data_IF_326603308645
#
_entry.id   IF_326603308645
#
_cell.length_a   1.000
_cell.length_b   1.000
_cell.length_c   1.000
_cell.angle_alpha   90.00
_cell.angle_beta   90.00
_cell.angle_gamma   90.00
#
_symmetry.space_group_name_H-M   'P 1'
#
loop_
_entity.id
_entity.type
_entity.pdbx_description
1 polymer ?
#
# COMPACT_ATOMS: atom_id res chain seq x y z
N UNK A 1 31.49 9.26 -18.46
CA UNK A 1 32.67 7.81 -17.50
C UNK A 1 32.91 6.86 -19.02
N UNK A 2 33.92 6.75 -19.42
CA UNK A 2 34.58 5.78 -20.04
C UNK A 2 34.11 4.35 -19.67
N UNK A 3 33.35 3.16 -19.69
CA UNK A 3 33.17 2.08 -19.60
C UNK A 3 34.34 1.22 -19.21
N UNK A 4 34.35 1.36 -17.95
CA UNK A 4 35.65 0.22 -17.52
C UNK A 4 36.76 0.65 -16.41
N UNK A 5 36.43 1.89 -15.86
CA UNK A 5 37.20 2.44 -15.01
C UNK A 5 36.30 2.44 -13.84
N UNK A 6 37.08 2.12 -13.12
CA UNK A 6 36.64 1.84 -11.61
C UNK A 6 36.52 3.28 -10.92
N UNK A 7 35.12 4.10 -10.13
CA UNK A 7 35.51 5.42 -9.32
C UNK A 7 36.12 5.30 -8.12
N UNK A 8 35.82 4.13 -7.83
CA UNK A 8 35.86 3.42 -6.16
C UNK A 8 36.42 2.29 -6.13
N UNK A 9 36.94 1.84 -5.19
CA UNK A 9 37.31 0.29 -4.76
C UNK A 9 37.37 0.33 -3.17
N UNK A 10 36.59 -0.41 -2.64
CA UNK A 10 36.93 -0.57 -1.27
C UNK A 10 37.00 -2.46 -1.01
N UNK A 11 37.52 -3.44 -0.71
CA UNK A 11 36.91 -4.94 -0.25
C UNK A 11 36.48 -5.68 -1.73
N UNK A 12 36.44 -4.78 -2.56
CA UNK A 12 35.16 -5.62 -4.23
C UNK A 12 35.71 -6.70 -4.35
N UNK A 13 36.72 -7.46 -3.83
CA UNK A 13 36.71 -9.11 -4.00
C UNK A 13 35.91 -10.04 -2.91
N UNK A 14 35.56 -9.16 -2.06
CA UNK A 14 34.52 -9.79 -0.81
C UNK A 14 32.75 -9.57 -1.22
N UNK A 15 32.42 -10.86 -0.60
CA UNK A 15 30.58 -10.96 -0.79
C UNK A 15 30.32 -10.42 0.39
N UNK A 16 29.46 -9.55 0.56
CA UNK A 16 28.71 -8.85 1.52
C UNK A 16 26.93 -9.08 1.45
N UNK A 17 26.36 -9.02 2.08
CA UNK A 17 24.66 -8.76 1.82
C UNK A 17 24.80 -7.62 2.18
N UNK A 18 23.86 -7.19 0.72
CA UNK A 18 23.50 -5.58 -0.05
C UNK A 18 22.39 -5.43 0.58
N UNK A 19 21.83 -5.89 1.62
CA UNK A 19 20.33 -5.34 2.29
C UNK A 19 19.49 -4.04 1.19
N UNK A 20 19.28 -3.25 1.78
CA UNK A 20 19.03 -1.90 1.25
C UNK A 20 19.37 -0.99 0.10
N UNK A 21 20.59 -1.62 0.36
CA UNK A 21 21.66 -0.63 -1.53
C UNK A 21 21.21 -1.72 -2.50
N UNK A 22 21.08 -3.39 -2.48
CA UNK A 22 20.25 -3.29 -3.68
C UNK A 22 19.01 -2.45 -4.63
N UNK A 23 18.39 -1.52 -3.91
CA UNK A 23 17.11 -1.11 -3.93
C UNK A 23 17.54 -0.22 -5.15
N UNK A 24 18.90 0.55 -5.18
CA UNK A 24 19.42 1.45 -6.36
C UNK A 24 19.30 0.35 -7.65
N UNK A 25 19.74 -0.89 -7.60
CA UNK A 25 19.69 -1.68 -9.04
C UNK A 25 18.60 -1.74 -9.37
N UNK A 26 17.38 -1.43 -8.13
CA UNK A 26 16.72 -2.21 -8.72
C UNK A 26 15.51 -0.99 -9.49
N UNK A 27 15.73 0.32 -8.58
CA UNK A 27 15.56 1.98 -9.05
C UNK A 27 16.20 1.80 -10.66
N UNK A 28 17.75 1.76 -10.75
CA UNK A 28 18.03 1.90 -11.80
C UNK A 28 17.42 1.57 -13.12
N UNK A 29 17.56 -0.10 -13.00
CA UNK A 29 16.48 -0.75 -13.49
C UNK A 29 15.25 -0.71 -14.08
N UNK A 30 14.33 0.07 -13.31
CA UNK A 30 13.03 0.49 -13.57
C UNK A 30 12.93 1.58 -13.67
N UNK A 31 13.57 2.25 -13.60
CA UNK A 31 13.79 3.70 -14.74
C UNK A 31 14.31 3.38 -16.05
N UNK A 32 15.23 2.37 -16.49
CA UNK A 32 15.95 2.16 -17.86
C UNK A 32 14.79 1.08 -18.47
N UNK A 33 13.70 0.44 -17.68
CA UNK A 33 13.05 -0.39 -18.39
C UNK A 33 11.63 0.31 -18.57
N UNK A 34 11.47 1.23 -17.77
CA UNK A 34 9.60 1.93 -17.89
C UNK A 34 10.37 3.28 -17.89
N UNK A 35 11.12 3.92 -18.01
CA UNK A 35 10.98 5.55 -18.31
C UNK A 35 11.14 6.29 -17.34
N UNK A 36 11.39 7.48 -17.10
CA UNK A 36 10.63 8.45 -15.92
C UNK A 36 9.80 8.90 -15.73
N UNK A 37 8.74 8.14 -16.82
CA UNK A 37 6.75 9.23 -17.11
C UNK A 37 6.31 7.79 -16.83
N UNK A 38 6.93 6.88 -16.21
CA UNK A 38 6.04 6.03 -15.97
C UNK A 38 5.17 6.03 -14.66
N UNK A 39 3.63 5.87 -14.37
CA UNK A 39 2.95 5.82 -13.29
C UNK A 39 2.44 4.83 -12.84
N UNK A 40 1.86 4.61 -11.77
CA UNK A 40 1.34 3.61 -11.24
C UNK A 40 -0.30 3.49 -10.80
N UNK A 41 -1.28 3.37 -11.62
CA UNK A 41 -2.19 4.23 -11.45
C UNK A 41 -3.14 3.54 -10.68
N UNK A 42 -3.58 3.90 -9.90
CA UNK A 42 -5.20 2.94 -9.08
C UNK A 42 -6.61 3.35 -9.52
N UNK A 43 -7.69 3.29 -10.31
CA UNK A 43 -8.33 4.06 -10.86
C UNK A 43 -10.07 3.00 -10.05
N UNK A 44 -10.67 4.00 -10.39
CA UNK A 44 -12.40 3.45 -10.48
C UNK A 44 -12.72 3.41 -11.80
N UNK A 45 -13.45 1.98 -12.27
CA UNK A 45 -14.26 1.71 -13.01
C UNK A 45 -15.62 1.06 -12.81
N UNK A 46 -16.55 1.17 -14.06
CA UNK A 46 -17.74 1.15 -13.63
C UNK A 46 -18.13 0.18 -14.87
N UNK A 47 -19.65 -0.64 -14.99
CA UNK A 47 -20.14 -1.59 -15.66
C UNK A 47 -21.37 -1.07 -15.44
N UNK A 48 -22.18 -0.87 -16.56
CA UNK A 48 -24.04 -0.68 -16.19
C UNK A 48 -24.06 0.58 -17.07
N UNK A 49 -25.37 1.39 -16.18
CA UNK A 49 -25.56 2.77 -16.42
C UNK A 49 -25.78 3.52 -15.72
N UNK A 50 -25.89 4.84 -15.61
CA UNK A 50 -26.62 5.75 -14.52
C UNK A 50 -27.81 6.63 -15.27
N UNK A 51 -28.63 5.97 -14.09
CA UNK A 51 -29.67 6.63 -14.11
C UNK A 51 -30.13 7.38 -12.86
N UNK A 52 -30.15 9.01 -13.00
CA UNK A 52 -30.25 9.57 -11.98
C UNK A 52 -28.99 9.94 -11.12
N UNK A 53 -28.94 9.12 -10.10
CA UNK A 53 -28.10 8.93 -8.98
C UNK A 53 -27.54 7.90 -8.50
N UNK A 54 -28.22 6.47 -9.22
CA UNK A 54 -27.42 5.50 -9.53
C UNK A 54 -26.69 4.82 -10.38
N UNK A 55 -26.35 4.10 -10.04
CA UNK A 55 -25.12 3.42 -11.17
C UNK A 55 -25.97 1.76 -10.63
N UNK A 56 -27.01 1.59 -12.34
CA UNK A 56 -27.32 0.48 -12.31
C UNK A 56 -26.09 -0.81 -12.67
N UNK A 57 -25.49 -1.58 -11.80
CA UNK A 57 -24.34 -2.07 -12.25
C UNK A 57 -23.44 -2.05 -11.23
N UNK A 58 -22.19 -2.67 -11.52
CA UNK A 58 -21.24 -2.82 -10.55
C UNK A 58 -19.70 -1.67 -10.97
N UNK A 59 -19.37 -1.40 -9.35
CA UNK A 59 -18.37 -0.38 -9.44
C UNK A 59 -17.44 -1.26 -8.96
N UNK A 60 -15.65 -0.90 -9.71
CA UNK A 60 -14.56 -1.56 -9.63
C UNK A 60 -13.24 -0.09 -9.33
N UNK A 61 -12.84 -0.75 -8.15
CA UNK A 61 -11.48 -0.23 -7.64
C UNK A 61 -10.33 -1.30 -8.11
N UNK A 62 -9.78 -0.49 -8.71
CA UNK A 62 -8.75 -1.10 -9.72
C UNK A 62 -7.38 -1.13 -8.88
N UNK A 63 -6.72 -1.72 -8.53
CA UNK A 63 -5.20 -1.47 -8.16
C UNK A 63 -4.03 -1.54 -8.80
N UNK A 64 -3.11 -0.70 -9.05
CA UNK A 64 -1.88 -0.55 -9.65
C UNK A 64 -0.75 -0.69 -9.07
N UNK A 65 -0.73 -1.26 -8.21
CA UNK A 65 0.85 -1.29 -7.35
C UNK A 65 1.16 0.32 -6.93
N UNK A 66 0.06 1.15 -6.50
CA UNK A 66 0.71 2.61 -6.44
C UNK A 66 0.87 2.14 -4.75
N UNK A 67 2.38 2.33 -3.98
CA UNK A 67 2.28 1.96 -3.19
C UNK A 67 1.99 3.50 -2.00
N UNK A 68 1.79 4.57 -2.80
CA UNK A 68 2.01 5.62 -2.17
C UNK A 68 0.25 6.16 -2.13
N UNK A 69 -0.74 4.95 -2.25
CA UNK A 69 -2.18 5.15 -2.42
C UNK A 69 -2.90 5.36 -0.73
N UNK A 70 -3.11 6.40 -0.62
CA UNK A 70 -3.35 7.00 1.01
C UNK A 70 -4.96 7.05 0.98
N UNK A 71 -5.39 7.39 2.17
CA UNK A 71 -6.76 7.93 2.41
C UNK A 71 -7.33 9.00 1.74
N UNK A 72 -6.12 10.04 1.73
CA UNK A 72 -6.97 10.78 0.78
C UNK A 72 -7.06 11.05 -0.81
N UNK A 73 -6.68 10.01 -1.35
CA UNK A 73 -6.32 9.58 -2.76
C UNK A 73 -8.02 8.35 -2.83
N UNK A 74 -7.85 7.99 -1.73
CA UNK A 74 -9.50 7.39 -1.98
C UNK A 74 -10.71 8.02 -1.82
N UNK A 75 -10.42 9.28 -1.19
CA UNK A 75 -11.44 10.23 -1.24
C UNK A 75 -11.59 10.73 -2.20
N UNK A 76 -10.24 11.26 -2.82
CA UNK A 76 -10.83 11.75 -4.28
C UNK A 76 -10.99 11.30 -5.12
N UNK A 77 -10.94 9.38 -5.46
CA UNK A 77 -12.08 8.61 -6.22
C UNK A 77 -13.34 8.84 -5.76
N UNK A 78 -13.70 8.93 -4.40
CA UNK A 78 -15.14 8.90 -4.26
C UNK A 78 -15.98 9.85 -4.59
N UNK A 79 -14.99 11.16 -4.36
CA UNK A 79 -15.33 12.32 -4.54
C UNK A 79 -15.66 12.77 -6.33
N UNK A 80 -14.76 12.55 -6.82
CA UNK A 80 -14.39 11.96 -8.41
C UNK A 80 -16.33 11.20 -8.96
N UNK A 81 -16.67 10.44 -8.17
CA UNK A 81 -17.49 9.47 -8.68
C UNK A 81 -18.69 10.21 -7.69
N UNK A 82 -18.86 11.20 -6.58
CA UNK A 82 -20.01 12.00 -6.55
C UNK A 82 -20.40 12.98 -7.53
N UNK A 83 -18.60 13.58 -8.15
CA UNK A 83 -19.06 14.62 -8.77
C UNK A 83 -19.96 13.85 -10.05
N UNK A 84 -19.50 12.74 -10.74
CA UNK A 84 -20.59 12.28 -12.00
C UNK A 84 -21.58 12.16 -11.58
N UNK A 85 -22.25 12.34 -10.37
CA UNK A 85 -23.53 12.34 -9.69
C UNK A 85 -24.29 11.08 -9.77
N UNK A 86 -23.35 10.28 -9.28
CA UNK A 86 -23.71 8.58 -8.67
C UNK A 86 -23.33 8.96 -7.02
N UNK A 87 -24.07 8.37 -5.82
CA UNK A 87 -24.93 8.28 -4.66
C UNK A 87 -25.38 6.90 -4.61
N UNK A 88 -25.50 6.11 -5.23
CA UNK A 88 -25.89 4.89 -5.02
C UNK A 88 -25.54 3.71 -6.24
N UNK A 89 -25.16 2.03 -5.85
CA UNK A 89 -24.66 1.05 -7.08
C UNK A 89 -25.10 0.09 -6.42
N UNK A 90 -26.04 -0.67 -7.30
CA UNK A 90 -27.26 -1.77 -7.33
C UNK A 90 -26.51 -3.08 -7.21
N UNK A 91 -25.02 -2.93 -7.61
CA UNK A 91 -25.16 -4.55 -7.88
C UNK A 91 -23.72 -4.81 -7.45
N UNK A 92 -22.98 -4.94 -7.79
CA UNK A 92 -21.40 -5.32 -6.96
C UNK A 92 -20.52 -3.86 -6.73
N UNK A 93 -20.17 -4.09 -5.46
CA UNK A 93 -18.45 -3.22 -5.44
C UNK A 93 -17.42 -3.82 -5.37
N UNK A 94 -16.45 -3.92 -6.03
CA UNK A 94 -15.43 -4.99 -6.16
C UNK A 94 -14.02 -3.98 -6.16
N UNK A 95 -13.14 -4.62 -5.24
CA UNK A 95 -11.33 -4.70 -5.16
C UNK A 95 -11.26 -5.60 -6.61
N UNK A 96 -10.17 -5.26 -7.45
CA UNK A 96 -9.61 -5.67 -8.39
C UNK A 96 -7.96 -5.64 -8.24
N UNK A 97 -7.83 -6.77 -7.54
CA UNK A 97 -6.21 -7.26 -7.96
C UNK A 97 -5.67 -8.08 -8.37
N UNK A 98 -6.57 -8.26 -9.99
CA UNK A 98 -6.19 -9.24 -10.77
C UNK A 98 -4.58 -9.18 -11.76
N UNK A 99 -4.18 -7.49 -11.16
CA UNK A 99 -2.58 -7.20 -11.84
C UNK A 99 -1.57 -8.39 -11.77
N UNK A 100 -1.81 -8.87 -10.35
CA UNK A 100 -0.55 -9.58 -10.58
C UNK A 100 -1.14 -11.04 -9.64
N UNK A 101 -0.63 -12.28 -9.75
CA UNK A 101 -1.20 -13.92 -8.93
C UNK A 101 -0.97 -13.42 -7.58
N UNK A 102 -1.85 -14.31 -6.86
CA UNK A 102 -2.33 -14.53 -5.48
C UNK A 102 -1.14 -14.36 -4.56
N UNK A 103 0.19 -14.68 -5.00
CA UNK A 103 1.12 -14.80 -4.01
C UNK A 103 1.50 -13.17 -3.19
N UNK A 104 0.82 -13.13 -2.08
CA UNK A 104 1.11 -11.81 -1.17
C UNK A 104 2.74 -11.54 -0.45
N UNK A 105 3.40 -12.82 -0.84
CA UNK A 105 4.53 -13.04 0.20
C UNK A 105 5.53 -13.46 -0.41
N UNK A 106 6.64 -13.01 -0.76
CA UNK A 106 8.26 -13.15 -1.51
C UNK A 106 8.24 -14.82 -1.04
N UNK A 107 9.32 -15.53 -1.93
CA UNK A 107 9.74 -16.69 -1.52
C UNK A 107 10.86 -16.38 -0.60
N UNK A 108 11.13 -17.01 0.67
CA UNK A 108 12.18 -16.71 1.48
C UNK A 108 12.21 -15.63 2.32
N UNK A 109 11.19 -15.04 2.43
CA UNK A 109 11.06 -13.84 3.19
C UNK A 109 10.81 -14.27 4.79
N UNK A 110 11.19 -13.44 6.04
CA UNK A 110 11.31 -14.23 7.11
C UNK A 110 9.63 -13.74 7.69
N UNK A 111 9.14 -14.70 8.20
CA UNK A 111 7.80 -14.33 8.50
C UNK A 111 7.54 -13.43 10.01
N UNK A 112 8.75 -13.28 10.68
CA UNK A 112 8.91 -12.72 11.63
C UNK A 112 8.99 -10.90 11.17
N UNK A 113 9.28 -10.79 10.07
CA UNK A 113 9.35 -9.47 9.56
C UNK A 113 8.20 -8.77 9.51
N UNK A 114 6.92 -9.48 9.62
CA UNK A 114 5.98 -9.19 9.34
C UNK A 114 5.40 -8.04 10.32
N UNK A 115 5.33 -7.96 11.29
CA UNK A 115 5.03 -6.34 12.12
C UNK A 115 5.78 -4.98 11.84
N UNK A 116 6.63 -5.42 10.66
CA UNK A 116 7.61 -3.87 10.09
C UNK A 116 6.99 -3.48 9.13
N UNK A 117 6.67 -2.12 9.14
CA UNK A 117 6.13 -1.32 8.06
C UNK A 117 7.14 -1.83 6.49
N UNK A 118 8.17 -2.12 6.75
CA UNK A 118 9.10 -2.47 5.66
C UNK A 118 8.56 -3.54 4.55
N UNK A 119 7.76 -4.11 5.40
CA UNK A 119 7.29 -5.41 4.94
C UNK A 119 5.99 -6.18 4.82
N UNK A 120 5.35 -4.93 4.24
CA UNK A 120 3.61 -5.27 4.03
C UNK A 120 4.00 -6.60 3.22
N UNK A 121 2.40 -7.00 3.41
CA UNK A 121 2.31 -7.81 2.09
C UNK A 121 1.43 -7.68 0.83
N UNK A 122 2.05 -7.84 -0.16
CA UNK A 122 2.22 -6.94 -1.61
C UNK A 122 0.90 -7.72 -2.26
N UNK A 123 0.08 -6.46 -2.53
CA UNK A 123 -0.91 -6.33 -3.86
C UNK A 123 -1.05 -5.20 -4.39
N UNK A 124 -1.83 -5.21 -5.44
CA UNK A 124 -1.92 -4.49 -6.71
C UNK A 124 -2.86 -3.04 -5.65
N UNK A 125 -3.36 -3.61 -4.73
CA UNK A 125 -4.95 -2.77 -4.65
C UNK A 125 -4.08 -2.29 -2.61
N UNK A 126 -2.94 -1.21 -2.32
CA UNK A 126 -2.90 -1.89 -0.96
C UNK A 126 -3.00 0.14 -0.63
N UNK A 127 -3.91 -0.08 0.86
CA UNK A 127 -4.16 1.34 1.26
C UNK A 127 -3.12 1.82 2.31
N UNK A 128 -2.56 2.89 2.39
CA UNK A 128 -1.67 3.19 3.65
C UNK A 128 -0.59 2.41 3.74
N UNK A 129 -0.02 2.02 2.81
CA UNK A 129 1.53 1.31 2.38
C UNK A 129 0.96 0.09 3.17
N UNK A 130 -0.31 -0.76 3.43
CA UNK A 130 -0.31 -1.83 3.98
C UNK A 130 -0.39 -1.70 5.76
N UNK A 131 -0.10 -0.13 6.20
CA UNK A 131 -0.12 -0.65 7.38
C UNK A 131 -1.15 -0.14 8.13
N UNK A 132 -1.13 -0.13 9.18
CA UNK A 132 -1.85 0.16 10.73
C UNK A 132 -1.18 1.26 11.71
N UNK A 133 -1.45 2.23 11.75
CA UNK A 133 -0.93 2.90 12.72
C UNK A 133 -0.92 3.49 14.09
N UNK A 134 -0.42 2.77 15.09
CA UNK A 134 -0.98 2.88 16.28
C UNK A 134 -0.33 4.04 17.22
N UNK A 135 -1.47 4.89 17.95
CA UNK A 135 -1.05 5.61 18.73
C UNK A 135 -1.12 5.26 19.75
N UNK A 136 -0.26 5.45 20.68
CA UNK A 136 -0.42 4.87 22.49
C UNK A 136 -0.39 6.47 22.79
N UNK A 137 -1.22 6.63 23.66
CA UNK A 137 -1.28 8.11 24.93
C UNK A 137 -0.83 7.37 25.94
N UNK A 138 -0.16 8.13 26.89
CA UNK A 138 -0.07 7.28 28.37
C UNK A 138 -1.51 7.68 29.15
N UNK A 139 -1.62 7.09 30.49
CA UNK A 139 -2.82 6.33 31.27
C UNK A 139 -2.82 7.88 31.63
N UNK A 140 -4.29 7.96 32.31
CA UNK A 140 -4.78 9.00 33.36
C UNK A 140 -4.52 7.98 34.78
N UNK A 141 -4.37 8.51 35.94
CA UNK A 141 -4.28 7.83 37.04
C UNK A 141 -5.33 7.02 37.41
N UNK A 142 -5.24 5.74 37.34
CA UNK A 142 -6.22 4.31 37.55
C UNK A 142 -6.83 4.93 36.00
N UNK A 143 -5.95 4.32 35.16
CA UNK A 143 -6.98 4.01 33.93
C UNK A 143 -5.50 3.45 32.78
N UNK A 144 -6.17 2.53 31.75
CA UNK A 144 -5.18 1.91 31.18
C UNK A 144 -4.93 3.51 30.01
N UNK A 145 -3.61 2.70 29.56
CA UNK A 145 -2.97 3.93 28.15
C UNK A 145 -4.37 4.04 27.63
N UNK A 146 -4.42 5.13 26.75
CA UNK A 146 -5.30 5.26 25.21
C UNK A 146 -4.62 4.90 24.14
N UNK A 147 -5.36 3.91 23.34
CA UNK A 147 -4.70 3.33 22.17
C UNK A 147 -5.68 3.65 21.17
N UNK A 148 -4.94 3.97 19.80
CA UNK A 148 -5.95 4.34 18.65
C UNK A 148 -5.14 4.22 17.50
N UNK A 149 -6.01 3.20 16.84
CA UNK A 149 -5.53 2.70 15.88
C UNK A 149 -6.21 3.28 14.41
N UNK A 150 -5.34 3.65 13.41
CA UNK A 150 -6.06 4.09 11.76
C UNK A 150 -5.15 2.76 11.02
N UNK A 151 -5.98 2.66 9.97
CA UNK A 151 -8.00 2.98 9.79
C UNK A 151 -8.34 2.40 10.89
N UNK A 152 -9.47 2.90 11.42
CA UNK A 152 -10.67 1.87 12.07
C UNK A 152 -11.26 0.90 11.09
N UNK A 153 -10.98 -0.45 11.55
CA UNK A 153 -10.99 -1.74 10.80
C UNK A 153 -11.43 -2.84 11.93
N UNK A 154 -12.55 -3.58 11.62
CA UNK A 154 -12.41 -4.98 12.00
C UNK A 154 -11.87 -6.06 12.05
N UNK A 155 -10.73 -5.93 10.72
CA UNK A 155 -10.09 -6.95 10.46
C UNK A 155 -8.65 -6.89 11.45
N UNK A 156 -8.64 -6.24 12.46
CA UNK A 156 -7.83 -6.61 13.36
C UNK A 156 -8.91 -6.15 15.06
N UNK A 157 -7.99 -6.70 16.30
CA UNK A 157 -8.65 -6.71 17.67
C UNK A 157 -7.38 -6.08 18.34
N UNK A 158 -7.68 -5.34 19.14
CA UNK A 158 -6.96 -4.55 19.79
C UNK A 158 -7.00 -4.98 21.49
N UNK A 159 -6.30 -5.91 21.96
CA UNK A 159 -5.97 -5.78 23.21
C UNK A 159 -4.99 -5.16 23.91
N UNK A 160 -5.58 -4.15 24.96
CA UNK A 160 -4.78 -2.92 25.66
C UNK A 160 -4.49 -4.22 27.07
N UNK A 161 -3.18 -4.27 27.43
CA UNK A 161 -2.64 -5.00 28.89
C UNK A 161 -2.02 -4.05 29.30
N UNK A 162 -1.75 -2.70 28.92
CA UNK A 162 -1.15 -1.44 29.57
C UNK A 162 -0.74 -1.54 30.81
N UNK A 163 0.04 -1.12 31.69
CA UNK A 163 0.12 -1.32 32.86
C UNK A 163 1.09 -0.12 33.57
N UNK A 164 0.24 0.65 34.30
CA UNK A 164 0.71 1.95 35.26
C UNK A 164 2.50 1.97 35.50
N UNK A 165 3.71 2.45 35.06
CA UNK A 165 4.94 2.30 35.77
C UNK A 165 5.19 2.31 37.01
#
# INVERSE_FOLDING_TARGET
MTAGESVYRYQDDKLYRPASVEKIITSVTALVQLGADYTMDTSLRYRGKIENDTLKGSLYLIGGFDPEFMDEDLDRLVDALASKGIRYVTDTLAADVSMTDSVYWGSGWCWDDTPYSFQPYLSPLMLNRGCVDVSVSPAQKDSLPKVVCTPVSDYYQVHNHGVEP
#
